data_IF_375707475173
#
_entry.id   IF_375707475173
#
_cell.length_a   1.000
_cell.length_b   1.000
_cell.length_c   1.000
_cell.angle_alpha   90.00
_cell.angle_beta   90.00
_cell.angle_gamma   90.00
#
_symmetry.space_group_name_H-M   'P 1'
#
loop_
_entity.id
_entity.type
_entity.pdbx_description
1 polymer ?
#
# COMPACT_ATOMS: atom_id res chain seq x y z
N UNK A 1 15.37 -52.95 -20.03
CA UNK A 1 14.43 -52.21 -21.08
C UNK A 1 15.24 -51.06 -21.04
N UNK A 2 15.79 -51.30 -22.72
CA UNK A 2 17.19 -50.30 -23.15
C UNK A 2 16.24 -48.93 -23.66
N UNK A 3 16.92 -47.88 -23.31
CA UNK A 3 17.59 -46.72 -24.47
C UNK A 3 16.05 -45.76 -25.29
N UNK A 4 15.91 -44.73 -25.08
CA UNK A 4 16.23 -43.54 -26.01
C UNK A 4 17.06 -42.54 -25.30
N UNK A 5 17.91 -41.92 -26.24
CA UNK A 5 18.92 -40.61 -26.09
C UNK A 5 18.20 -39.54 -26.80
N UNK A 6 17.99 -38.05 -26.72
CA UNK A 6 18.61 -36.93 -27.27
C UNK A 6 17.28 -36.54 -27.87
N UNK A 7 17.36 -34.64 -27.87
CA UNK A 7 17.61 -34.16 -28.67
C UNK A 7 17.82 -32.57 -28.00
N UNK A 8 19.10 -31.81 -28.24
CA UNK A 8 18.68 -30.30 -28.14
C UNK A 8 17.97 -29.91 -29.05
N UNK A 9 17.38 -28.62 -28.11
CA UNK A 9 16.63 -27.67 -29.58
C UNK A 9 16.64 -26.40 -28.34
N UNK A 10 17.49 -25.51 -28.90
CA UNK A 10 17.27 -24.12 -28.95
C UNK A 10 15.93 -23.74 -29.23
N UNK A 11 15.32 -23.60 -28.22
CA UNK A 11 13.69 -23.15 -28.83
C UNK A 11 14.08 -21.59 -27.28
N UNK A 12 14.29 -20.34 -28.08
CA UNK A 12 13.78 -19.43 -27.60
C UNK A 12 12.23 -19.56 -26.81
N UNK A 13 12.18 -19.81 -25.51
CA UNK A 13 10.55 -19.77 -24.80
C UNK A 13 10.15 -18.56 -25.53
N UNK A 14 9.01 -18.44 -25.99
CA UNK A 14 8.65 -17.28 -26.46
C UNK A 14 8.05 -16.53 -25.29
N UNK A 15 8.08 -15.45 -24.92
CA UNK A 15 7.82 -14.00 -23.82
C UNK A 15 6.74 -14.56 -24.06
N UNK A 16 6.07 -15.09 -22.47
CA UNK A 16 4.58 -14.89 -22.66
C UNK A 16 3.81 -14.11 -23.02
N UNK A 17 2.95 -13.83 -23.76
CA UNK A 17 2.06 -12.83 -24.26
C UNK A 17 1.70 -12.23 -23.23
N UNK A 18 2.20 -10.64 -23.20
CA UNK A 18 1.94 -10.32 -22.15
C UNK A 18 0.32 -9.87 -22.22
N UNK A 19 -0.75 -10.31 -21.66
CA UNK A 19 -2.46 -9.74 -22.18
C UNK A 19 -2.72 -8.54 -21.67
N UNK A 20 -3.40 -7.72 -22.31
CA UNK A 20 -4.01 -6.76 -21.89
C UNK A 20 -4.95 -6.57 -21.38
N UNK A 21 -5.88 -6.36 -19.96
CA UNK A 21 -7.02 -6.38 -19.78
C UNK A 21 -7.22 -4.78 -19.33
N UNK A 22 -8.49 -4.75 -19.42
CA UNK A 22 -9.44 -3.02 -19.64
C UNK A 22 -10.09 -2.95 -18.72
N UNK A 23 -10.31 -3.82 -17.70
CA UNK A 23 -11.59 -3.60 -16.86
C UNK A 23 -11.12 -2.98 -15.42
N UNK A 24 -12.19 -2.21 -15.02
CA UNK A 24 -11.45 -1.71 -13.60
C UNK A 24 -11.43 -2.61 -12.34
N UNK A 25 -10.30 -2.41 -11.91
CA UNK A 25 -10.32 -3.60 -10.41
C UNK A 25 -10.63 -2.46 -9.25
N UNK A 26 -11.90 -2.89 -8.28
CA UNK A 26 -12.25 -2.25 -7.15
C UNK A 26 -11.15 -3.22 -6.13
N UNK A 27 -10.61 -2.54 -5.19
CA UNK A 27 -9.87 -2.72 -4.34
C UNK A 27 -10.74 -1.97 -3.14
N UNK A 28 -11.76 -3.01 -1.82
CA UNK A 28 -12.04 -2.93 -0.65
C UNK A 28 -11.24 -2.44 0.24
N UNK A 29 -11.08 -1.53 1.08
CA UNK A 29 -10.39 -1.17 2.36
C UNK A 29 -10.85 -1.36 3.32
N UNK A 30 -10.49 -2.01 4.41
CA UNK A 30 -11.10 -2.47 5.45
C UNK A 30 -11.33 -0.89 6.45
N UNK A 31 -12.39 -0.79 7.00
CA UNK A 31 -12.56 0.52 7.87
C UNK A 31 -11.66 0.48 8.82
N UNK A 32 -11.25 1.88 9.05
CA UNK A 32 -10.03 2.01 10.37
C UNK A 32 -10.87 2.86 11.47
N UNK A 33 -10.92 3.20 12.78
CA UNK A 33 -11.22 3.36 13.82
C UNK A 33 -9.93 4.20 14.58
N UNK A 34 -9.94 5.83 14.79
CA UNK A 34 -8.96 6.56 15.75
C UNK A 34 -9.39 6.69 17.13
N UNK A 35 -8.60 6.90 17.92
CA UNK A 35 -9.01 7.04 19.37
C UNK A 35 -7.26 7.63 19.50
N UNK A 36 -8.16 9.02 20.33
CA UNK A 36 -7.04 9.75 21.15
C UNK A 36 -6.50 9.29 22.33
N UNK A 37 -5.22 8.95 22.20
CA UNK A 37 -4.41 8.81 23.50
C UNK A 37 -3.87 10.13 24.32
N UNK A 38 -3.17 11.28 23.56
CA UNK A 38 -2.94 12.70 24.23
C UNK A 38 -3.68 13.32 23.30
N UNK A 39 -4.57 14.48 23.73
CA UNK A 39 -5.14 15.48 23.03
C UNK A 39 -4.16 16.81 22.41
N UNK A 40 -2.74 16.32 22.83
CA UNK A 40 -1.85 17.58 22.83
C UNK A 40 -2.12 19.17 23.26
N UNK A 41 -0.95 19.97 22.98
CA UNK A 41 -1.27 21.53 23.42
C UNK A 41 -2.44 21.90 22.78
N UNK A 42 -2.54 23.35 23.60
CA UNK A 42 -3.24 24.56 22.72
C UNK A 42 -2.25 25.25 22.15
N UNK A 43 -3.69 25.88 20.88
CA UNK A 43 -4.59 25.82 20.32
C UNK A 43 -4.87 24.39 19.59
N UNK A 44 -6.06 23.85 20.09
CA UNK A 44 -6.37 22.22 19.42
C UNK A 44 -7.46 22.67 18.51
N UNK A 45 -7.74 21.92 17.82
CA UNK A 45 -8.85 21.96 16.43
C UNK A 45 -9.04 20.51 15.97
N UNK A 46 -10.45 20.34 15.42
CA UNK A 46 -10.55 19.03 14.37
C UNK A 46 -10.11 19.42 12.98
N UNK A 47 -9.00 18.50 12.89
CA UNK A 47 -8.33 18.42 11.53
C UNK A 47 -8.79 17.61 10.46
N UNK A 48 -9.55 18.18 9.24
CA UNK A 48 -10.28 17.64 8.18
C UNK A 48 -9.59 18.07 6.63
N UNK A 49 -9.79 17.50 5.88
CA UNK A 49 -9.63 17.74 4.74
C UNK A 49 -10.41 18.76 3.76
N UNK A 50 -9.83 19.96 3.33
CA UNK A 50 -10.72 20.68 2.70
C UNK A 50 -10.32 20.78 1.24
N UNK A 51 -10.52 20.23 0.19
CA UNK A 51 -9.35 20.01 -0.59
C UNK A 51 -10.54 20.87 -2.45
N UNK A 52 -11.73 21.80 -1.85
CA UNK A 52 -12.50 22.20 -2.72
C UNK A 52 -11.77 23.47 -3.81
N UNK A 53 -10.76 23.70 -2.98
CA UNK A 53 -10.18 25.00 -3.88
C UNK A 53 -8.86 24.82 -4.84
N UNK A 54 -8.22 23.46 -4.68
CA UNK A 54 -7.41 22.77 -5.26
C UNK A 54 -7.62 22.07 -6.25
N UNK A 55 -6.97 22.96 -7.53
CA UNK A 55 -6.75 22.24 -9.00
C UNK A 55 -6.72 20.80 -9.12
N UNK A 56 -5.95 21.04 -8.83
CA UNK A 56 -4.95 19.66 -9.02
C UNK A 56 -3.57 19.60 -8.22
N UNK A 57 -2.99 18.39 -7.69
CA UNK A 57 -1.95 18.08 -6.86
C UNK A 57 -1.02 17.50 -7.77
N UNK A 58 0.00 17.58 -8.30
CA UNK A 58 1.00 17.21 -8.85
C UNK A 58 2.47 16.60 -7.93
N UNK A 59 2.27 14.83 -7.68
CA UNK A 59 2.97 14.38 -6.59
C UNK A 59 3.94 13.13 -7.52
N UNK A 60 5.22 12.51 -6.87
CA UNK A 60 5.51 11.48 -7.30
C UNK A 60 5.51 10.34 -6.08
N UNK A 61 5.03 9.22 -5.99
CA UNK A 61 5.06 7.79 -5.05
C UNK A 61 5.59 7.11 -5.81
N UNK A 62 6.84 6.79 -4.63
CA UNK A 62 8.11 5.68 -5.22
C UNK A 62 8.00 5.05 -3.81
N UNK A 63 7.72 3.32 -3.92
CA UNK A 63 7.54 2.38 -2.96
C UNK A 63 8.05 1.48 -3.41
N UNK A 64 8.78 0.34 -2.48
CA UNK A 64 10.06 -0.28 -2.13
C UNK A 64 8.78 -1.85 -1.56
N UNK A 65 9.04 -3.09 -2.18
CA UNK A 65 8.90 -4.19 -1.17
C UNK A 65 9.73 -5.46 -1.24
N UNK A 66 10.19 -5.77 -0.19
CA UNK A 66 11.60 -6.69 0.34
C UNK A 66 10.71 -8.35 0.96
N UNK A 67 11.26 -9.36 0.34
CA UNK A 67 11.02 -10.30 0.74
C UNK A 67 11.94 -11.67 0.79
N UNK A 68 13.03 -11.55 1.93
CA UNK A 68 13.19 -12.52 1.58
C UNK A 68 12.73 -13.77 2.41
N UNK A 69 13.36 -15.24 1.76
CA UNK A 69 12.35 -16.42 1.95
C UNK A 69 13.05 -17.57 1.80
N UNK A 70 12.96 -17.86 3.38
CA UNK A 70 14.14 -19.74 3.47
C UNK A 70 13.26 -20.91 4.36
N UNK A 71 13.25 -21.51 3.64
CA UNK A 71 12.85 -23.28 4.36
C UNK A 71 14.14 -23.87 4.35
N UNK A 72 13.38 -24.15 5.82
CA UNK A 72 14.68 -24.99 6.44
C UNK A 72 16.02 -24.31 6.41
N UNK A 73 17.08 -25.46 6.48
CA UNK A 73 18.48 -25.20 6.43
C UNK A 73 18.82 -25.17 4.93
N UNK A 74 17.83 -24.64 3.58
CA UNK A 74 18.00 -24.10 2.56
C UNK A 74 18.62 -22.94 2.15
N UNK A 75 19.26 -22.15 1.32
CA UNK A 75 19.29 -21.29 0.88
C UNK A 75 18.11 -20.31 0.43
N UNK A 76 18.80 -18.94 0.91
CA UNK A 76 17.50 -17.50 1.11
C UNK A 76 17.29 -17.25 -0.66
N UNK A 77 15.94 -17.01 -0.86
CA UNK A 77 15.08 -17.00 -1.85
C UNK A 77 14.92 -15.81 -1.64
N UNK A 78 15.27 -14.81 -3.00
CA UNK A 78 14.50 -12.89 -2.89
C UNK A 78 13.46 -13.65 -4.15
N UNK A 79 12.19 -12.70 -2.98
CA UNK A 79 11.19 -12.18 -4.01
C UNK A 79 10.60 -11.17 -3.56
N UNK A 80 11.14 -10.68 -3.33
CA UNK A 80 11.18 -8.83 -3.65
C UNK A 80 10.78 -8.50 -4.94
N UNK A 81 9.64 -7.61 -5.02
CA UNK A 81 9.76 -6.19 -6.01
C UNK A 81 10.27 -5.14 -6.12
N UNK A 82 10.79 -5.01 -7.25
CA UNK A 82 11.30 -3.74 -7.43
C UNK A 82 10.84 -2.30 -7.31
N UNK A 83 11.86 -1.25 -7.03
CA UNK A 83 11.61 -0.18 -6.51
C UNK A 83 10.29 0.33 -7.53
N UNK A 84 9.09 1.11 -7.55
CA UNK A 84 8.34 2.06 -8.53
C UNK A 84 8.44 2.91 -8.31
N UNK A 85 8.67 4.40 -9.25
CA UNK A 85 7.92 5.14 -9.03
C UNK A 85 7.26 5.94 -9.61
N UNK A 86 5.97 6.20 -9.30
CA UNK A 86 4.71 6.78 -9.69
C UNK A 86 4.33 7.83 -9.75
N UNK A 87 4.45 8.86 -10.65
CA UNK A 87 3.63 9.97 -10.94
C UNK A 87 2.78 10.07 -10.95
N UNK A 88 2.03 11.11 -10.44
CA UNK A 88 0.23 10.90 -10.18
C UNK A 88 0.14 12.85 -10.38
N UNK A 89 -0.77 12.48 -10.63
CA UNK A 89 -1.70 13.78 -10.79
C UNK A 89 -3.03 14.19 -10.22
N UNK A 90 -3.00 14.16 -9.06
CA UNK A 90 -4.42 13.97 -8.11
C UNK A 90 -5.28 15.49 -8.12
N UNK A 91 -6.64 15.01 -8.45
CA UNK A 91 -7.63 16.54 -8.28
C UNK A 91 -8.55 15.22 -7.09
N UNK A 92 -9.86 16.59 -6.65
CA UNK A 92 -10.85 16.12 -5.98
C UNK A 92 -12.01 16.07 -6.86
N UNK A 93 -13.01 15.44 -6.91
CA UNK A 93 -14.16 15.32 -7.48
C UNK A 93 -15.11 16.30 -7.25
N UNK A 94 -16.28 16.60 -7.55
CA UNK A 94 -17.23 17.68 -7.18
C UNK A 94 -18.60 16.85 -6.54
N UNK A 95 -18.64 15.62 -6.56
CA UNK A 95 -19.19 14.46 -6.02
C UNK A 95 -18.70 13.51 -5.44
N UNK A 96 -19.29 12.65 -4.93
CA UNK A 96 -18.80 11.43 -4.42
C UNK A 96 -19.68 10.42 -5.53
N UNK A 97 -19.08 9.39 -6.03
CA UNK A 97 -19.96 8.58 -6.93
C UNK A 97 -20.95 7.35 -5.56
N UNK A 98 -21.90 7.01 -5.96
CA UNK A 98 -22.94 6.66 -4.80
C UNK A 98 -22.50 5.45 -4.38
N UNK A 99 -21.53 4.17 -5.38
CA UNK A 99 -20.71 2.90 -4.40
C UNK A 99 -19.65 3.53 -3.24
N UNK A 100 -19.12 4.76 -3.39
CA UNK A 100 -18.22 5.21 -2.62
C UNK A 100 -19.36 5.58 -1.38
N UNK A 101 -20.18 6.31 -1.66
CA UNK A 101 -20.44 6.73 -0.63
C UNK A 101 -21.25 6.11 0.33
N UNK A 102 -21.70 4.37 -0.28
CA UNK A 102 -22.31 3.42 0.39
C UNK A 102 -21.22 2.87 1.62
N UNK A 103 -19.96 3.06 0.96
CA UNK A 103 -18.74 2.66 1.83
C UNK A 103 -18.54 4.19 3.68
N UNK A 104 -18.77 4.93 3.32
CA UNK A 104 -18.93 5.88 4.15
C UNK A 104 -17.94 7.18 3.53
N UNK A 105 -17.71 7.42 2.12
CA UNK A 105 -16.79 8.11 2.04
C UNK A 105 -17.06 9.82 1.49
N UNK A 106 -17.15 10.71 1.83
CA UNK A 106 -17.17 11.68 1.83
C UNK A 106 -16.39 12.66 0.62
N UNK A 107 -15.47 12.21 -0.06
CA UNK A 107 -14.40 12.70 -0.78
C UNK A 107 -14.61 11.47 -1.86
N UNK A 108 -14.06 12.29 -3.11
CA UNK A 108 -13.37 11.58 -4.24
C UNK A 108 -12.11 12.21 -4.75
N UNK A 109 -11.29 10.95 -4.71
CA UNK A 109 -10.04 11.66 -5.11
C UNK A 109 -9.38 11.01 -6.49
N UNK A 110 -9.50 11.55 -7.63
CA UNK A 110 -9.43 11.10 -9.13
C UNK A 110 -7.58 11.38 -9.34
N UNK A 111 -7.42 10.21 -9.43
CA UNK A 111 -5.35 9.74 -10.09
C UNK A 111 -5.38 10.06 -11.31
N UNK A 112 -4.85 11.08 -11.82
CA UNK A 112 -3.88 10.65 -13.45
C UNK A 112 -2.89 9.67 -12.99
N UNK A 113 -2.35 8.39 -14.12
CA UNK A 113 -1.15 8.05 -13.96
C UNK A 113 0.21 8.37 -15.04
N UNK A 114 0.78 9.06 -14.41
CA UNK A 114 2.17 9.75 -15.52
C UNK A 114 2.73 8.46 -15.93
N UNK A 115 4.10 8.55 -16.75
CA UNK A 115 5.46 7.88 -17.03
C UNK A 115 5.63 7.00 -16.08
N UNK A 116 5.15 6.14 -14.99
CA UNK A 116 6.21 5.22 -14.01
C UNK A 116 7.43 4.40 -14.38
N UNK A 117 8.17 4.80 -13.56
CA UNK A 117 9.74 4.07 -13.80
C UNK A 117 9.92 3.44 -12.90
N UNK A 118 11.10 2.44 -13.18
CA UNK A 118 11.77 1.31 -12.23
C UNK A 118 13.60 1.41 -12.16
N UNK A 119 13.95 1.54 -11.59
CA UNK A 119 15.23 1.13 -12.01
C UNK A 119 15.58 -0.54 -12.34
N UNK A 120 14.45 -1.38 -12.46
CA UNK A 120 14.97 -2.89 -13.62
C UNK A 120 14.27 -2.50 -14.41
N UNK A 121 15.24 -3.13 -15.54
CA UNK A 121 14.96 -2.86 -16.91
C UNK A 121 13.82 -3.24 -17.42
N UNK A 122 13.84 -4.70 -16.78
CA UNK A 122 12.79 -5.72 -17.48
C UNK A 122 11.17 -5.29 -16.83
N UNK A 123 10.89 -4.18 -16.02
CA UNK A 123 10.02 -3.35 -15.62
C UNK A 123 9.85 -2.53 -16.34
N UNK A 124 10.70 -1.83 -16.69
CA UNK A 124 10.50 -0.48 -17.19
C UNK A 124 10.10 -0.25 -18.50
N UNK A 125 10.18 -0.97 -19.68
CA UNK A 125 9.85 -1.32 -20.38
C UNK A 125 7.91 -1.28 -20.66
N UNK A 126 7.60 -2.24 -20.10
CA UNK A 126 6.64 -2.61 -19.43
C UNK A 126 5.38 -1.63 -18.76
N UNK A 127 5.93 -0.49 -18.24
CA UNK A 127 5.47 0.44 -17.57
C UNK A 127 5.01 1.74 -18.55
N UNK A 128 5.77 1.82 -19.64
CA UNK A 128 5.55 2.79 -20.28
C UNK A 128 4.32 2.75 -20.81
N UNK A 129 3.86 1.72 -21.45
CA UNK A 129 2.14 1.51 -21.64
C UNK A 129 1.10 1.65 -20.85
N UNK A 130 1.55 1.59 -19.47
CA UNK A 130 0.54 2.36 -18.53
C UNK A 130 -0.03 3.87 -18.04
N UNK A 131 1.30 4.76 -18.97
CA UNK A 131 0.71 5.81 -18.92
C UNK A 131 -0.21 6.56 -19.34
N UNK A 132 -1.19 7.49 -18.57
CA UNK A 132 -2.90 7.56 -18.66
C UNK A 132 -3.88 6.31 -18.01
N UNK A 133 -3.13 5.54 -17.03
CA UNK A 133 -3.98 4.80 -16.43
C UNK A 133 -4.84 5.83 -15.44
N UNK A 134 -5.92 5.48 -14.80
CA UNK A 134 -6.18 6.74 -14.32
C UNK A 134 -6.55 5.75 -12.60
N UNK A 135 -7.03 6.28 -11.76
CA UNK A 135 -7.44 5.76 -9.95
C UNK A 135 -8.45 7.09 -9.52
N UNK A 136 -9.03 5.95 -8.57
CA UNK A 136 -9.77 6.64 -7.80
C UNK A 136 -9.84 6.15 -6.33
N UNK A 137 -9.78 6.92 -5.23
CA UNK A 137 -10.01 6.76 -3.96
C UNK A 137 -11.35 7.12 -3.23
N UNK A 138 -11.71 6.35 -2.76
CA UNK A 138 -12.60 7.20 -1.85
C UNK A 138 -12.34 7.10 -0.95
N UNK A 139 -12.62 8.42 0.03
CA UNK A 139 -11.90 8.88 1.58
C UNK A 139 -13.24 9.63 2.25
N UNK A 140 -12.36 9.84 3.36
CA UNK A 140 -13.70 10.50 4.77
C UNK A 140 -12.85 11.91 4.63
N UNK A 141 -13.83 13.11 5.34
CA UNK A 141 -13.18 13.83 5.49
C UNK A 141 -12.00 14.00 6.48
N UNK A 142 -11.39 13.40 7.45
CA UNK A 142 -10.70 13.06 8.22
C UNK A 142 -9.45 12.29 7.45
N UNK A 143 -9.37 11.63 6.48
CA UNK A 143 -8.62 10.97 5.62
C UNK A 143 -7.93 9.09 5.65
N UNK A 144 -9.37 9.01 5.83
CA UNK A 144 -9.68 7.42 6.01
C UNK A 144 -9.68 7.37 4.43
N UNK A 145 -9.21 6.28 3.93
CA UNK A 145 -9.61 5.46 2.39
C UNK A 145 -10.33 4.61 2.75
N UNK A 146 -11.37 4.48 2.30
CA UNK A 146 -12.65 2.97 1.71
C UNK A 146 -12.87 2.40 0.55
N UNK A 147 -12.17 3.04 0.00
CA UNK A 147 -12.08 2.11 -1.43
C UNK A 147 -10.89 2.50 -2.36
N UNK A 148 -10.46 1.87 -3.14
CA UNK A 148 -9.50 2.07 -4.66
C UNK A 148 -10.27 1.56 -5.59
N UNK A 149 -10.21 2.42 -6.43
CA UNK A 149 -10.26 2.15 -7.62
C UNK A 149 -9.50 2.14 -8.62
N UNK A 150 -9.23 1.45 -9.89
CA UNK A 150 -8.15 1.30 -10.90
C UNK A 150 -8.63 1.03 -12.27
N UNK A 151 -8.62 2.02 -13.09
CA UNK A 151 -8.54 1.60 -14.34
C UNK A 151 -7.45 2.09 -15.62
N UNK A 152 -6.86 0.46 -15.70
CA UNK A 152 -5.79 0.60 -16.15
C UNK A 152 -6.05 1.45 -17.72
N UNK A 153 -4.84 1.53 -18.37
CA UNK A 153 -4.70 2.19 -19.90
C UNK A 153 -5.24 1.01 -21.10
N UNK A 154 -5.90 1.52 -22.08
CA UNK A 154 -5.83 -0.11 -23.36
C UNK A 154 -4.71 -0.83 -22.99
N UNK A 155 -3.35 0.13 -23.29
CA UNK A 155 -2.20 -0.64 -23.88
C UNK A 155 -1.59 -1.59 -22.16
N UNK A 156 -1.74 -0.98 -21.22
CA UNK A 156 -1.52 -1.42 -19.99
C UNK A 156 -1.14 -3.16 -19.87
N UNK A 157 0.34 -3.94 -19.95
CA UNK A 157 0.27 -4.65 -19.59
C UNK A 157 0.07 -5.29 -17.95
N UNK A 158 -0.57 -6.10 -18.12
CA UNK A 158 -0.71 -7.34 -16.85
C UNK A 158 0.59 -7.00 -15.43
N UNK A 159 1.76 -7.26 -16.16
CA UNK A 159 2.74 -7.01 -15.07
C UNK A 159 2.95 -5.80 -14.63
N UNK A 160 2.73 -4.68 -15.46
CA UNK A 160 3.19 -3.06 -15.05
C UNK A 160 1.58 -2.87 -14.24
N UNK A 161 0.30 -3.37 -14.51
CA UNK A 161 -0.71 -3.41 -13.80
C UNK A 161 -0.47 -3.66 -12.47
N UNK A 162 -0.53 -4.79 -12.46
CA UNK A 162 -0.35 -5.42 -10.93
C UNK A 162 0.86 -4.50 -10.23
N UNK A 163 2.24 -4.08 -10.77
CA UNK A 163 3.46 -3.37 -9.83
C UNK A 163 2.50 -2.19 -9.36
N UNK A 164 1.69 -1.17 -10.50
CA UNK A 164 1.13 0.16 -10.00
C UNK A 164 -0.40 -0.53 -8.90
N UNK A 165 -0.89 -1.54 -9.32
CA UNK A 165 -1.69 -2.12 -8.16
C UNK A 165 -1.28 -2.35 -6.53
N UNK A 166 0.49 -2.96 -6.89
CA UNK A 166 0.76 -2.76 -5.12
C UNK A 166 1.33 -1.74 -4.53
N UNK A 167 1.79 -1.35 -5.29
CA UNK A 167 1.88 0.40 -5.04
C UNK A 167 1.10 1.16 -4.20
N UNK A 168 0.03 1.31 -4.97
CA UNK A 168 -1.69 2.07 -4.27
C UNK A 168 -2.03 1.20 -3.20
N UNK A 169 -2.03 -0.33 -3.26
CA UNK A 169 -2.23 -0.77 -2.17
C UNK A 169 -1.44 -0.57 -0.45
N UNK A 170 0.17 -0.60 -1.01
CA UNK A 170 0.83 -0.16 -0.01
C UNK A 170 0.75 1.21 0.75
N UNK A 171 0.44 2.35 -0.13
CA UNK A 171 0.15 3.68 0.15
C UNK A 171 -1.17 3.75 0.96
N UNK A 172 -2.55 3.13 0.42
CA UNK A 172 -3.47 3.34 0.91
C UNK A 172 -3.60 3.01 2.63
N UNK A 173 -2.87 1.94 3.05
CA UNK A 173 -2.69 1.05 4.11
C UNK A 173 -1.33 1.93 5.21
N UNK A 174 -1.03 2.71 4.41
CA UNK A 174 0.13 3.88 4.63
C UNK A 174 -0.66 5.29 5.02
N UNK A 175 -1.61 5.74 4.98
CA UNK A 175 -2.77 6.76 5.07
C UNK A 175 -2.80 7.39 6.32
N UNK A 176 -2.68 8.22 6.57
CA UNK A 176 -3.36 8.74 7.81
C UNK A 176 -4.69 9.34 8.13
N UNK A 177 -5.36 8.62 9.16
CA UNK A 177 -6.87 9.16 9.66
C UNK A 177 -7.03 10.01 10.77
N UNK A 178 -6.89 11.23 10.87
CA UNK A 178 -7.27 12.49 11.74
C UNK A 178 -8.29 11.85 12.50
N UNK A 179 -8.33 12.43 13.59
CA UNK A 179 -9.45 11.88 15.09
C UNK A 179 -10.37 13.12 14.83
N UNK A 180 -11.80 12.82 14.94
CA UNK A 180 -13.15 13.54 15.06
C UNK A 180 -13.15 14.69 16.41
N UNK A 181 -11.98 14.47 17.18
CA UNK A 181 -11.44 14.90 18.45
C UNK A 181 -10.73 16.33 17.90
N UNK A 182 -11.02 17.24 18.92
CA UNK A 182 -9.72 18.61 18.81
C UNK A 182 -8.27 18.34 19.33
N UNK A 183 -7.50 18.14 18.51
CA UNK A 183 -6.00 18.04 18.45
C UNK A 183 -5.23 19.19 18.27
N UNK A 184 -3.59 19.11 18.93
CA UNK A 184 -2.87 20.29 18.52
C UNK A 184 -1.45 19.53 19.22
N UNK A 185 -0.45 20.44 18.58
CA UNK A 185 0.74 20.00 18.51
C UNK A 185 1.20 19.13 19.81
N UNK A 186 2.11 17.99 19.06
CA UNK A 186 1.69 17.37 19.80
C UNK A 186 0.84 15.65 20.72
N UNK A 187 0.20 16.12 19.94
CA UNK A 187 -1.19 14.82 19.79
C UNK A 187 -0.50 13.64 19.46
N UNK A 188 -1.14 12.97 20.40
CA UNK A 188 -1.23 11.21 20.26
C UNK A 188 -2.48 10.83 19.90
N UNK A 189 -3.00 9.42 18.92
CA UNK A 189 -3.85 9.04 18.38
C UNK A 189 -2.99 7.89 18.02
N UNK A 190 -3.98 7.10 18.15
CA UNK A 190 -4.20 5.40 17.22
C UNK A 190 -5.05 5.57 16.24
N UNK A 191 -4.35 4.42 15.19
CA UNK A 191 -5.62 4.39 13.87
C UNK A 191 -5.48 2.61 14.16
N UNK A 192 -6.46 2.14 13.97
CA UNK A 192 -6.46 0.97 14.03
C UNK A 192 -7.32 0.51 13.15
N UNK A 193 -6.83 -0.87 12.04
CA UNK A 193 -7.34 -1.03 10.71
C UNK A 193 -7.01 -2.87 10.29
N UNK A 194 -7.85 -3.50 9.76
CA UNK A 194 -7.23 -4.83 9.12
C UNK A 194 -6.31 -4.51 8.19
N UNK A 195 -5.54 -5.52 8.05
CA UNK A 195 -4.94 -5.59 6.28
C UNK A 195 -5.07 -6.93 5.80
N UNK A 196 -5.45 -7.08 4.87
CA UNK A 196 -5.53 -8.46 4.16
C UNK A 196 -4.64 -8.71 2.91
N UNK A 197 -3.56 -9.35 3.47
CA UNK A 197 -2.56 -9.95 2.27
C UNK A 197 -2.31 -11.43 2.36
N UNK A 198 -3.29 -11.84 2.57
CA UNK A 198 -3.13 -13.56 2.32
C UNK A 198 -3.37 -14.38 3.85
N UNK A 199 -2.93 -13.35 4.92
CA UNK A 199 -3.38 -13.41 6.30
C UNK A 199 -4.30 -11.84 6.72
N UNK A 200 -4.99 -12.26 7.90
CA UNK A 200 -5.62 -11.45 8.60
C UNK A 200 -4.99 -10.83 9.50
N UNK A 201 -4.68 -9.20 9.43
CA UNK A 201 -3.77 -9.07 10.46
C UNK A 201 -3.93 -7.90 10.86
N UNK A 202 -3.57 -7.42 12.48
CA UNK A 202 -4.48 -6.28 12.67
C UNK A 202 -3.06 -5.44 12.97
N UNK A 203 -3.68 -4.13 12.22
CA UNK A 203 -2.31 -3.07 12.51
C UNK A 203 -3.27 -1.80 13.51
N UNK A 204 -1.57 -1.34 13.97
CA UNK A 204 -2.05 -0.29 14.75
C UNK A 204 -1.08 0.75 14.26
N UNK A 205 -1.32 1.87 14.23
CA UNK A 205 -0.80 3.00 14.02
C UNK A 205 -0.68 3.94 14.78
N UNK A 206 0.19 4.34 15.58
CA UNK A 206 0.21 5.57 16.65
C UNK A 206 0.60 6.65 15.77
N UNK A 207 -0.02 7.68 15.84
CA UNK A 207 0.04 8.90 14.88
C UNK A 207 0.63 10.05 16.00
N UNK A 208 1.77 10.96 15.84
CA UNK A 208 2.17 12.03 16.75
C UNK A 208 2.23 13.47 16.14
N UNK A 209 1.09 14.50 15.97
CA UNK A 209 1.26 14.96 15.77
C UNK A 209 2.09 16.15 15.85
N UNK A 210 3.62 16.31 14.88
CA UNK A 210 5.13 17.05 15.45
C UNK A 210 4.44 18.41 15.40
N UNK A 211 3.93 18.90 14.35
CA UNK A 211 4.05 20.60 14.12
C UNK A 211 2.49 20.43 13.34
N UNK A 212 2.22 21.65 13.39
CA UNK A 212 0.56 22.28 12.68
C UNK A 212 1.27 23.75 12.75
N UNK A 213 1.41 24.48 11.01
CA UNK A 213 1.13 25.34 10.93
C UNK A 213 0.12 25.67 9.28
N UNK A 214 -1.36 26.38 10.28
CA UNK A 214 -1.96 26.42 9.67
C UNK A 214 -3.04 25.03 8.93
N UNK A 215 -2.88 24.66 7.44
CA UNK A 215 -3.29 23.22 7.52
C UNK A 215 -2.12 22.80 6.98
N UNK A 216 -0.91 22.89 6.94
CA UNK A 216 0.32 22.01 6.81
C UNK A 216 0.37 21.00 8.12
N UNK A 217 0.54 19.75 8.46
CA UNK A 217 0.55 19.13 9.20
C UNK A 217 1.81 18.30 8.82
N UNK A 218 2.98 18.04 10.14
CA UNK A 218 3.97 16.89 10.51
C UNK A 218 3.56 16.12 11.34
N UNK A 219 3.66 15.14 10.43
CA UNK A 219 2.89 13.76 11.37
C UNK A 219 3.90 12.44 11.98
N UNK A 220 4.40 11.96 12.85
CA UNK A 220 5.38 11.20 13.37
C UNK A 220 4.21 9.61 12.85
N UNK A 221 5.25 8.78 12.10
CA UNK A 221 4.04 7.38 12.40
C UNK A 221 5.02 6.30 13.00
N UNK A 222 4.18 5.63 13.84
CA UNK A 222 4.90 4.06 14.37
C UNK A 222 3.65 3.05 13.73
N UNK A 223 4.53 2.16 13.25
CA UNK A 223 3.14 0.80 12.98
C UNK A 223 3.80 -0.48 13.36
N UNK A 224 2.65 -1.27 13.78
CA UNK A 224 2.70 -2.53 14.82
C UNK A 224 1.47 -3.21 13.87
N UNK A 225 1.91 -4.50 13.70
CA UNK A 225 1.20 -5.72 13.08
C UNK A 225 0.93 -7.00 14.00
N UNK A 226 0.08 -7.26 13.95
CA UNK A 226 -0.44 -8.75 14.93
C UNK A 226 -1.11 -9.43 13.88
N UNK A 227 -1.00 -10.54 13.72
CA UNK A 227 -1.92 -11.81 13.18
C UNK A 227 -3.06 -11.74 14.39
N UNK A 228 -4.58 -12.05 13.06
CA UNK A 228 -5.75 -12.16 14.38
C UNK A 228 -6.02 -13.64 14.65
N UNK A 229 -4.98 -14.66 14.00
CA UNK A 229 -4.92 -16.17 14.10
C UNK A 229 -3.42 -16.23 14.63
N UNK A 230 -3.07 -17.73 15.18
CA UNK A 230 -2.11 -17.87 15.34
C UNK A 230 -1.66 -19.00 14.07
N UNK A 231 -3.06 -19.65 13.42
CA UNK A 231 -2.74 -19.93 12.18
C UNK A 231 -3.10 -19.30 10.95
N UNK A 232 -1.94 -19.72 9.64
CA UNK A 232 -2.54 -19.42 8.19
C UNK A 232 -2.92 -20.23 7.13
N UNK A 233 -3.94 -19.75 6.90
CA UNK A 233 -4.82 -20.87 5.92
C UNK A 233 -4.30 -20.44 4.73
N UNK A 234 -3.66 -21.62 3.90
CA UNK A 234 -2.38 -21.21 2.42
C UNK A 234 -3.87 -20.91 1.57
N UNK A 235 -3.85 -20.15 0.29
CA UNK A 235 -4.48 -20.66 -0.57
C UNK A 235 -4.83 -21.52 -1.54
N UNK A 236 -6.33 -21.34 -1.99
CA UNK A 236 -7.01 -22.76 -2.77
C UNK A 236 -6.45 -24.23 -1.89
N UNK A 237 -6.89 -23.98 -1.11
CA UNK A 237 -7.14 -25.19 0.44
C UNK A 237 -5.56 -25.93 0.24
N UNK A 238 -4.54 -25.05 -0.33
CA UNK A 238 -2.96 -25.93 0.00
C UNK A 238 -2.95 -26.54 1.34
N UNK A 239 -3.54 -26.13 2.35
CA UNK A 239 -3.46 -27.03 4.10
C UNK A 239 -2.93 -25.50 4.80
N UNK A 240 -2.26 -25.65 5.77
CA UNK A 240 -1.98 -24.92 6.48
C UNK A 240 -0.68 -24.58 7.40
N UNK A 241 -0.22 -23.83 7.85
CA UNK A 241 0.72 -23.04 8.12
C UNK A 241 0.65 -22.73 9.50
N UNK A 242 1.24 -23.44 10.98
CA UNK A 242 1.19 -22.01 12.14
C UNK A 242 2.06 -21.18 12.20
N UNK A 243 2.15 -19.97 12.75
CA UNK A 243 2.97 -18.65 12.83
C UNK A 243 3.39 -18.79 13.89
N UNK A 244 4.57 -19.39 14.23
CA UNK A 244 5.45 -19.60 15.34
C UNK A 244 5.82 -18.31 15.97
N UNK A 245 6.30 -17.44 15.08
CA UNK A 245 6.71 -16.00 15.61
C UNK A 245 6.33 -15.07 14.17
N UNK A 246 5.76 -13.55 14.53
CA UNK A 246 5.19 -12.52 13.62
C UNK A 246 6.07 -11.14 14.23
N UNK A 247 6.95 -10.48 14.00
CA UNK A 247 7.09 -9.36 13.66
C UNK A 247 7.10 -8.51 12.57
N UNK A 248 6.33 -7.69 12.94
CA UNK A 248 6.34 -6.33 12.15
C UNK A 248 5.92 -5.10 12.70
N UNK A 249 6.88 -4.30 12.21
CA UNK A 249 6.82 -2.83 12.88
C UNK A 249 7.38 -1.69 11.50
N UNK A 250 6.79 -0.57 12.18
CA UNK A 250 7.34 0.45 10.99
C UNK A 250 7.56 2.24 11.48
N UNK A 251 7.91 2.72 10.93
CA UNK A 251 8.19 3.96 11.54
C UNK A 251 8.53 5.26 10.23
N UNK A 252 7.94 5.96 10.36
CA UNK A 252 8.53 7.26 9.36
C UNK A 252 7.41 8.46 9.64
N UNK A 253 7.84 9.61 8.68
CA UNK A 253 7.10 10.70 9.04
C UNK A 253 6.26 10.87 7.84
N UNK A 254 5.21 11.99 7.77
CA UNK A 254 4.29 12.65 6.74
C UNK A 254 4.25 13.81 6.64
N UNK A 255 4.33 15.03 5.77
CA UNK A 255 3.68 15.95 5.58
C UNK A 255 2.78 15.91 4.66
N UNK A 256 1.67 16.44 5.66
CA UNK A 256 0.26 16.43 4.98
C UNK A 256 -0.12 17.64 5.04
N UNK A 257 -0.58 18.67 3.70
CA UNK A 257 -1.42 19.52 4.11
C UNK A 257 -2.97 19.93 3.65
N UNK A 258 -3.74 19.84 4.55
CA UNK A 258 -5.19 19.75 4.24
C UNK A 258 -6.20 20.43 3.25
N UNK A 259 -5.41 21.15 2.55
CA UNK A 259 -5.90 21.62 1.52
C UNK A 259 -5.72 20.71 -0.15
N UNK A 260 -4.85 19.30 0.21
CA UNK A 260 -4.31 18.98 -1.02
C UNK A 260 -4.65 17.12 -0.69
N UNK A 261 -5.03 16.89 -2.03
CA UNK A 261 -6.07 15.68 -2.10
C UNK A 261 -5.07 14.18 -1.24
N UNK A 262 -3.27 14.68 -1.88
CA UNK A 262 -2.41 13.54 -0.72
C UNK A 262 -1.52 14.32 -0.09
N UNK A 263 -0.61 13.38 0.49
CA UNK A 263 0.54 13.74 1.34
C UNK A 263 1.57 14.77 0.45
N UNK A 264 1.97 15.89 0.96
CA UNK A 264 2.80 16.52 0.10
C UNK A 264 4.33 15.94 0.45
N UNK A 265 4.75 15.12 0.80
CA UNK A 265 5.54 14.98 1.48
C UNK A 265 5.86 13.84 2.03
N UNK A 266 7.19 13.08 2.69
CA UNK A 266 7.67 12.28 3.58
C UNK A 266 8.12 10.89 3.04
N UNK A 267 8.48 9.95 4.22
CA UNK A 267 7.90 8.64 4.20
C UNK A 267 8.05 7.85 4.90
N UNK A 268 7.52 6.00 5.00
CA UNK A 268 7.34 5.49 5.77
C UNK A 268 7.85 4.47 5.81
N UNK A 269 8.61 3.42 6.38
CA UNK A 269 9.03 2.34 6.12
C UNK A 269 8.78 1.51 7.16
N UNK A 270 8.38 -0.06 6.90
CA UNK A 270 7.76 -1.42 7.60
C UNK A 270 8.71 -2.58 7.23
N UNK A 271 8.76 -3.43 8.07
CA UNK A 271 9.03 -4.37 8.00
C UNK A 271 9.07 -5.42 8.85
N UNK A 272 9.86 -6.45 8.89
CA UNK A 272 9.89 -7.91 10.34
C UNK A 272 10.48 -9.18 9.80
N UNK A 273 10.46 -10.34 10.63
CA UNK A 273 10.76 -11.04 10.81
C UNK A 273 9.55 -12.29 11.18
N UNK A 274 8.78 -13.05 10.28
CA UNK A 274 8.03 -14.25 10.01
C UNK A 274 8.60 -15.55 9.92
N UNK A 275 7.51 -16.38 11.43
CA UNK A 275 8.24 -17.74 11.32
C UNK A 275 7.17 -18.88 10.81
N UNK A 276 6.73 -19.77 9.91
CA UNK A 276 5.90 -20.70 9.59
C UNK A 276 6.61 -21.89 10.03
N UNK A 277 5.53 -22.72 10.76
CA UNK A 277 5.70 -24.48 10.81
C UNK A 277 4.78 -24.94 9.96
N UNK A 278 5.08 -26.33 9.17
CA UNK A 278 4.11 -27.39 8.96
C UNK A 278 3.70 -28.05 9.89
N UNK A 279 2.08 -27.71 10.76
CA UNK A 279 1.53 -29.03 11.45
C UNK A 279 1.59 -30.48 11.33
N UNK A 280 2.10 -30.66 10.20
CA UNK A 280 2.10 -32.17 9.99
C UNK A 280 3.78 -32.69 9.09
N UNK A 281 4.77 -31.79 9.52
CA UNK A 281 5.90 -32.18 9.29
C UNK A 281 7.15 -31.11 10.03
N UNK A 282 8.05 -31.23 9.92
CA UNK A 282 9.56 -30.51 10.51
C UNK A 282 9.71 -29.53 9.86
N UNK A 283 9.48 -29.21 8.72
CA UNK A 283 9.23 -28.04 7.54
C UNK A 283 9.37 -26.70 8.33
N UNK A 284 10.62 -25.74 8.28
CA UNK A 284 10.11 -24.34 8.76
C UNK A 284 9.97 -23.31 8.13
N UNK A 285 9.19 -22.22 7.50
CA UNK A 285 9.27 -21.31 6.66
C UNK A 285 9.69 -20.19 7.27
N UNK A 286 10.88 -19.57 6.72
CA UNK A 286 11.31 -18.00 7.63
C UNK A 286 11.45 -16.99 6.05
N UNK A 287 10.40 -15.85 6.65
CA UNK A 287 10.49 -14.72 6.02
C UNK A 287 11.13 -13.47 6.57
N UNK A 288 12.13 -12.85 5.89
CA UNK A 288 12.09 -11.45 6.44
C UNK A 288 11.62 -10.21 5.37
N UNK A 289 10.34 -9.72 5.47
CA UNK A 289 9.95 -8.75 4.69
C UNK A 289 10.02 -7.00 5.16
N UNK A 290 9.75 -6.44 3.80
CA UNK A 290 10.11 -4.86 4.29
C UNK A 290 9.09 -4.24 3.16
N UNK A 291 8.57 -3.15 3.39
CA UNK A 291 8.50 -2.25 2.63
C UNK A 291 8.53 -0.62 2.89
N UNK A 292 8.34 0.11 1.70
CA UNK A 292 8.63 1.66 2.08
C UNK A 292 7.68 2.10 1.08
N UNK A 293 7.34 3.25 1.51
CA UNK A 293 6.47 4.31 0.65
C UNK A 293 7.19 5.82 0.95
N UNK A 294 7.14 6.35 0.14
CA UNK A 294 7.57 7.73 0.07
C UNK A 294 6.69 8.75 -1.20
N UNK A 295 6.34 9.93 -0.41
CA UNK A 295 5.89 11.35 -1.26
C UNK A 295 6.81 12.58 -1.68
N UNK A 296 7.30 12.22 -2.84
CA UNK A 296 8.51 13.41 -3.18
C UNK A 296 7.87 14.13 -4.09
N UNK A 297 7.97 15.99 -3.91
CA UNK A 297 7.90 16.95 -5.11
C UNK A 297 7.93 16.57 -6.39
N UNK A 298 7.53 16.63 -7.35
CA UNK A 298 7.67 16.37 -8.85
C UNK A 298 8.43 17.87 -9.54
#
# INVERSE_FOLDING_TARGET
>A
MALVAGCSSTDTEPAAEQTASTNEVTIAVTPTTTTVVDPGAEPRRVLAFDTADTDSQNIDLTTTSTVQQQIDVGAAQDFSSPELTVPLSASTADAVPDDDASTGATRSIHLTIGAATSPDEGLTDALSASEGSTARLAATESGAITALHITPADAALDTARAAIERSFNAAVYRSVAFPDAEVGVGAVWTVDQQVLSGITLNQRTTVTLRALDGDRATVDIAITQTPESPVWNLPDNSGTLNIASYTYTGSGTLDIDLTQPLPVGGSITAGGDQMYTDPDSTTVLRQTVGDSITWGDR
#
